data_IF_382403458546
#
_entry.id   IF_382403458546
#
_cell.length_a   1.000
_cell.length_b   1.000
_cell.length_c   1.000
_cell.angle_alpha   90.00
_cell.angle_beta   90.00
_cell.angle_gamma   90.00
#
_symmetry.space_group_name_H-M   'P 1'
#
loop_
_entity.id
_entity.type
_entity.pdbx_description
1 polymer ?
#
# COMPACT_ATOMS: atom_id res chain seq x y z
N UNK A 1 13.12 -23.09 -12.40
CA UNK A 1 13.36 -22.93 -10.99
C UNK A 1 13.50 -21.21 -10.64
N UNK A 2 13.91 -20.54 -11.06
CA UNK A 2 14.63 -19.76 -10.82
C UNK A 2 13.81 -18.64 -11.37
N UNK A 3 13.08 -18.41 -12.39
CA UNK A 3 11.80 -17.51 -13.01
C UNK A 3 10.87 -17.82 -12.08
N UNK A 4 9.81 -18.72 -11.61
CA UNK A 4 9.10 -19.16 -10.71
C UNK A 4 9.26 -18.60 -9.38
N UNK A 5 10.70 -18.66 -8.80
CA UNK A 5 11.13 -17.90 -7.55
C UNK A 5 10.52 -16.39 -7.30
N UNK A 6 11.29 -15.81 -8.67
CA UNK A 6 10.87 -14.37 -8.71
C UNK A 6 9.67 -13.95 -9.16
N UNK A 7 8.53 -14.63 -9.85
CA UNK A 7 7.28 -14.35 -9.61
C UNK A 7 6.48 -14.27 -8.37
N UNK A 8 7.08 -15.55 -7.30
CA UNK A 8 6.51 -15.35 -6.00
C UNK A 8 6.25 -14.46 -5.09
N UNK A 9 8.15 -14.41 -5.42
CA UNK A 9 8.36 -13.20 -4.34
C UNK A 9 8.04 -11.32 -4.44
N UNK A 10 7.48 -11.60 -6.16
CA UNK A 10 6.69 -10.33 -6.71
C UNK A 10 5.22 -10.41 -5.96
N UNK A 11 5.11 -11.87 -6.48
CA UNK A 11 3.29 -11.71 -5.98
C UNK A 11 3.33 -11.40 -4.32
N UNK A 12 4.08 -11.99 -3.57
CA UNK A 12 4.24 -11.82 -2.13
C UNK A 12 4.68 -10.72 -1.81
N UNK A 13 5.37 -9.95 -2.47
CA UNK A 13 5.77 -8.26 -1.70
C UNK A 13 4.87 -7.73 -2.42
N UNK A 14 3.99 -7.65 -3.57
CA UNK A 14 2.64 -6.61 -3.90
C UNK A 14 1.52 -6.96 -3.08
N UNK A 15 1.45 -8.05 -2.64
CA UNK A 15 0.41 -8.24 -1.58
C UNK A 15 0.37 -7.89 -0.13
N UNK A 16 2.21 -7.57 0.33
CA UNK A 16 2.69 -7.07 1.72
C UNK A 16 2.24 -5.53 1.31
N UNK A 17 2.25 -4.93 0.13
CA UNK A 17 2.42 -3.61 -0.06
C UNK A 17 0.77 -2.84 0.02
N UNK A 18 0.09 -3.74 -0.32
CA UNK A 18 -1.43 -3.84 -0.08
C UNK A 18 -2.18 -3.73 0.99
N UNK A 19 -1.26 -4.67 1.81
CA UNK A 19 -1.97 -4.80 3.09
C UNK A 19 -0.87 -3.60 4.38
N UNK A 20 0.05 -3.02 3.37
CA UNK A 20 0.68 -1.77 4.07
C UNK A 20 -0.21 -0.52 4.00
N UNK A 21 -0.89 -0.49 2.56
CA UNK A 21 -1.67 0.56 2.34
C UNK A 21 -2.91 0.54 3.49
N UNK A 22 -3.63 -0.55 3.15
CA UNK A 22 -4.97 -0.89 4.49
C UNK A 22 -4.29 -0.34 5.67
N UNK A 23 -3.25 -0.75 6.48
CA UNK A 23 -2.60 -0.31 7.34
C UNK A 23 -2.77 1.25 7.61
N UNK A 24 -1.98 1.97 6.71
CA UNK A 24 -2.06 3.25 6.44
C UNK A 24 -3.26 4.47 6.66
N UNK A 25 -4.11 3.42 5.72
CA UNK A 25 -5.29 3.66 5.98
C UNK A 25 -6.12 3.70 6.50
N UNK A 26 -6.49 2.80 7.59
CA UNK A 26 -6.67 2.67 8.94
C UNK A 26 -6.28 3.48 9.92
N UNK A 27 -5.05 3.65 9.61
CA UNK A 27 -3.79 4.49 10.48
C UNK A 27 -4.54 6.23 10.72
N UNK A 28 -4.83 6.45 9.24
CA UNK A 28 -4.88 7.95 8.89
C UNK A 28 -6.55 8.39 9.35
N UNK A 29 -7.38 6.97 9.37
CA UNK A 29 -9.07 7.61 9.55
C UNK A 29 -8.72 7.31 11.47
N UNK A 30 -7.86 6.48 12.34
CA UNK A 30 -7.78 6.58 13.05
C UNK A 30 -7.45 7.84 13.77
N UNK A 31 -6.21 8.50 13.44
CA UNK A 31 -5.45 9.82 13.51
C UNK A 31 -6.34 10.82 13.58
N UNK A 32 -6.98 10.89 13.06
CA UNK A 32 -8.61 11.71 12.71
C UNK A 32 -9.35 11.70 13.17
N UNK A 33 -9.68 10.94 13.87
CA UNK A 33 -10.95 10.94 15.21
C UNK A 33 -9.91 10.99 16.05
N UNK A 34 -8.71 10.41 16.58
CA UNK A 34 -8.20 11.08 18.08
C UNK A 34 -7.86 12.64 18.07
N UNK A 35 -8.50 13.41 19.18
CA UNK A 35 -8.18 14.55 19.16
C UNK A 35 -7.18 15.36 19.70
N UNK A 36 -5.79 14.63 18.38
CA UNK A 36 -4.77 15.40 18.32
C UNK A 36 -4.18 16.17 17.51
N UNK A 37 -3.53 17.37 18.07
CA UNK A 37 -3.51 19.04 17.93
C UNK A 37 -2.89 19.11 16.24
N UNK A 38 -2.90 17.98 15.30
CA UNK A 38 -2.74 17.89 14.16
C UNK A 38 -3.75 18.48 13.04
N UNK A 39 -3.31 19.18 12.12
CA UNK A 39 -4.51 19.73 11.27
C UNK A 39 -4.81 18.42 10.43
N UNK A 40 -6.21 18.07 10.77
CA UNK A 40 -7.32 16.77 10.12
C UNK A 40 -6.92 17.37 8.70
N UNK A 41 -7.06 18.03 7.59
CA UNK A 41 -6.71 18.43 6.66
C UNK A 41 -6.02 17.75 5.88
N UNK A 42 -4.67 17.96 6.40
CA UNK A 42 -2.88 17.37 5.93
C UNK A 42 -2.89 15.79 6.46
N UNK A 43 -3.42 15.52 7.38
CA UNK A 43 -3.40 14.56 7.48
C UNK A 43 -4.11 13.25 6.99
N UNK A 44 -5.15 13.44 6.35
CA UNK A 44 -5.61 13.38 5.38
C UNK A 44 -5.61 13.30 4.16
N UNK A 45 -4.84 14.59 4.01
CA UNK A 45 -3.99 14.52 2.12
C UNK A 45 -2.95 14.13 2.49
N UNK A 46 -1.98 13.75 2.97
CA UNK A 46 -0.95 13.74 2.95
C UNK A 46 -0.99 11.44 3.21
N UNK A 47 -1.61 11.48 4.01
CA UNK A 47 -2.19 9.91 4.67
C UNK A 47 -2.25 9.53 3.86
N UNK A 48 -3.79 9.91 3.20
CA UNK A 48 -4.40 9.26 1.52
C UNK A 48 -3.61 9.39 0.29
N UNK A 49 -2.75 10.06 0.21
CA UNK A 49 -1.90 10.42 -1.59
C UNK A 49 -1.33 9.28 -1.10
N UNK A 50 -0.54 8.93 -0.02
CA UNK A 50 0.55 7.83 0.47
C UNK A 50 -0.29 6.29 0.33
N UNK A 51 -1.54 6.43 1.11
CA UNK A 51 -2.22 5.22 0.52
C UNK A 51 -2.42 4.65 -0.51
N UNK A 52 -2.99 5.69 -1.06
CA UNK A 52 -3.15 5.13 -2.89
C UNK A 52 -1.79 5.18 -3.81
N UNK A 53 -0.48 5.73 -3.70
CA UNK A 53 0.69 5.09 -3.92
C UNK A 53 0.88 3.85 -3.62
N UNK A 54 0.77 3.81 -2.15
CA UNK A 54 1.30 2.10 -1.84
C UNK A 54 0.18 0.79 -2.56
N UNK A 55 -0.98 1.64 -2.78
CA UNK A 55 -2.04 0.35 -3.48
C UNK A 55 -1.89 0.48 -4.89
N UNK A 56 -1.65 1.77 -5.38
CA UNK A 56 -1.01 0.91 -6.98
C UNK A 56 0.05 0.69 -7.29
N UNK A 57 0.90 1.02 -6.60
CA UNK A 57 2.25 0.38 -6.73
C UNK A 57 2.57 -1.24 -6.22
N UNK A 58 1.90 -1.90 -4.95
CA UNK A 58 1.32 -2.85 -4.99
C UNK A 58 0.52 -3.52 -6.28
N UNK A 59 -0.52 -3.17 -6.55
CA UNK A 59 -1.43 -3.81 -7.43
C UNK A 59 -0.43 -4.11 -8.92
N UNK A 60 0.43 -3.16 -9.09
CA UNK A 60 1.53 -2.79 -10.42
C UNK A 60 2.13 -3.66 -9.87
N UNK A 61 3.32 -4.32 -8.26
CA UNK A 61 3.86 -5.17 -8.46
C UNK A 61 3.39 -6.55 -8.79
N UNK A 62 1.97 -6.67 -8.13
CA UNK A 62 1.16 -7.82 -8.76
C UNK A 62 0.88 -8.21 -10.50
N UNK A 63 0.48 -7.21 -11.23
CA UNK A 63 -0.02 -7.30 -12.35
C UNK A 63 1.60 -7.53 -13.04
N UNK A 64 3.08 -7.19 -12.64
CA UNK A 64 4.25 -7.05 -13.62
C UNK A 64 4.23 -8.48 -12.92
N UNK A 65 4.66 -9.39 -12.35
CA UNK A 65 4.27 -11.06 -11.67
C UNK A 65 3.76 -11.02 -12.79
N UNK A 66 2.20 -11.26 -12.62
CA UNK A 66 1.78 -11.91 -13.73
C UNK A 66 1.92 -11.94 -15.34
N UNK A 67 2.65 -10.64 -15.88
CA UNK A 67 3.10 -10.45 -17.33
C UNK A 67 4.38 -10.97 -17.61
N UNK A 68 4.92 -12.12 -16.49
CA UNK A 68 6.40 -12.75 -17.01
C UNK A 68 5.62 -13.98 -17.17
N UNK A 69 4.71 -14.34 -17.78
CA UNK A 69 4.08 -15.82 -18.33
C UNK A 69 3.67 -15.54 -19.91
#
# INVERSE_FOLDING_TARGET
MEKERKEVIFTETGKLLIDVAKLVFGGVILAGIMKLDVNRALLFTIGGIFAVICAFAGIAFIALSKKSK
#
